data_IF_602011437812
#
_entry.id   IF_602011437812
#
_cell.length_a   1.000
_cell.length_b   1.000
_cell.length_c   1.000
_cell.angle_alpha   90.00
_cell.angle_beta   90.00
_cell.angle_gamma   90.00
#
_symmetry.space_group_name_H-M   'P 1'
#
loop_
_entity.id
_entity.type
_entity.pdbx_description
1 polymer ?
#
# COMPACT_ATOMS: atom_id res chain seq x y z
N UNK A 1 4.07 1.97 13.00
CA UNK A 1 3.13 1.76 11.57
C UNK A 1 4.20 2.16 10.22
N UNK A 2 4.32 3.20 9.96
CA UNK A 2 5.82 3.65 8.65
C UNK A 2 7.01 2.15 9.00
N UNK A 3 7.47 2.82 10.01
CA UNK A 3 8.56 1.70 10.52
C UNK A 3 8.23 0.51 10.38
N UNK A 4 7.32 -0.35 11.27
CA UNK A 4 7.06 -1.61 11.22
C UNK A 4 6.39 -2.41 9.82
N UNK A 5 5.60 -1.12 9.02
CA UNK A 5 5.48 -1.88 7.31
C UNK A 5 7.15 -1.72 6.66
N UNK A 6 7.78 -1.43 6.70
CA UNK A 6 9.34 -0.98 6.55
C UNK A 6 9.70 -2.01 6.59
N UNK A 7 9.93 -2.79 7.91
CA UNK A 7 10.72 -3.70 8.44
C UNK A 7 9.84 -4.71 7.88
N UNK A 8 8.22 -5.05 8.14
CA UNK A 8 7.97 -6.21 7.53
C UNK A 8 7.87 -6.47 5.72
N UNK A 9 7.80 -5.25 5.64
CA UNK A 9 8.56 -5.29 3.81
C UNK A 9 9.72 -6.11 3.71
N UNK A 10 10.75 -5.32 4.53
CA UNK A 10 12.16 -5.64 4.13
C UNK A 10 12.43 -7.43 4.18
N UNK A 11 11.48 -7.80 5.58
CA UNK A 11 11.77 -9.34 5.98
C UNK A 11 11.19 -10.05 4.91
N UNK A 12 9.67 -9.53 4.78
CA UNK A 12 9.19 -10.16 2.85
C UNK A 12 9.90 -10.64 1.84
N UNK A 13 10.81 -9.31 1.86
CA UNK A 13 11.78 -9.33 0.43
C UNK A 13 13.20 -10.28 0.42
N UNK A 14 13.06 -10.69 2.24
CA UNK A 14 14.76 -10.97 2.36
C UNK A 14 15.74 -11.56 1.67
N UNK A 15 15.11 -12.57 0.24
CA UNK A 15 15.68 -13.25 -0.86
C UNK A 15 15.67 -12.30 -2.15
N UNK A 16 15.38 -11.48 -1.72
CA UNK A 16 15.42 -10.50 -3.26
C UNK A 16 15.34 -8.87 -2.25
N UNK A 17 16.28 -8.58 -1.84
CA UNK A 17 16.07 -7.25 -0.76
C UNK A 17 16.09 -6.21 -1.96
N UNK A 18 14.96 -5.15 -1.54
CA UNK A 18 15.00 -3.72 -2.28
C UNK A 18 15.85 -2.76 -1.33
N UNK A 19 16.38 -1.43 -2.06
CA UNK A 19 16.77 -0.63 -1.54
C UNK A 19 15.68 0.18 -0.59
N UNK A 20 16.12 0.63 0.90
CA UNK A 20 15.61 1.17 1.82
C UNK A 20 14.63 2.47 1.47
N UNK A 21 15.23 3.51 0.40
CA UNK A 21 15.14 4.21 -0.28
C UNK A 21 13.38 3.53 -1.25
N UNK A 22 13.75 2.61 -1.82
CA UNK A 22 12.63 2.07 -2.68
C UNK A 22 11.30 1.84 -1.96
N UNK A 23 11.76 0.64 -0.91
CA UNK A 23 10.87 -0.03 0.45
C UNK A 23 10.10 2.02 0.81
N UNK A 24 11.10 2.94 1.21
CA UNK A 24 10.14 4.19 1.68
C UNK A 24 9.55 5.04 0.49
N UNK A 25 9.69 4.82 -0.50
CA UNK A 25 8.94 5.22 -1.92
C UNK A 25 7.38 5.02 -1.48
N UNK A 26 7.63 3.48 -1.67
CA UNK A 26 6.77 2.37 -2.02
C UNK A 26 5.69 2.62 -0.59
N UNK A 27 6.10 2.63 0.51
CA UNK A 27 5.39 2.81 1.81
C UNK A 27 4.79 4.25 1.87
N UNK A 28 5.46 4.98 1.64
CA UNK A 28 4.33 6.60 1.13
C UNK A 28 3.77 6.49 0.48
N UNK A 29 3.54 6.39 -0.76
CA UNK A 29 2.94 5.92 -2.08
C UNK A 29 1.69 4.80 -1.79
N UNK A 30 1.53 4.05 -1.10
CA UNK A 30 0.60 2.95 -0.07
C UNK A 30 0.04 4.05 0.79
N UNK A 31 0.84 4.67 1.58
CA UNK A 31 -0.27 5.49 2.67
C UNK A 31 -0.89 6.76 2.24
N UNK A 32 -0.49 7.45 1.01
CA UNK A 32 -1.16 8.42 -0.21
C UNK A 32 -2.20 7.74 -0.79
N UNK A 33 -1.84 6.43 -1.17
CA UNK A 33 -3.05 5.74 -1.78
C UNK A 33 -4.20 5.52 -1.49
N UNK A 34 -4.08 5.41 -0.03
CA UNK A 34 -5.03 4.80 1.15
C UNK A 34 -5.53 5.76 1.58
N UNK A 35 -5.49 7.00 1.79
CA UNK A 35 -5.73 8.16 2.37
C UNK A 35 -6.53 8.88 1.67
N UNK A 36 -5.86 8.71 0.85
CA UNK A 36 -6.98 9.32 -0.79
C UNK A 36 -8.04 8.36 -1.18
N UNK A 37 -8.11 7.22 -0.73
CA UNK A 37 -9.32 6.09 -1.29
C UNK A 37 -10.22 6.41 -0.25
N UNK A 38 -9.59 6.58 1.02
CA UNK A 38 -10.85 6.51 2.25
C UNK A 38 -11.42 7.99 2.43
N UNK A 39 -10.97 8.92 1.31
CA UNK A 39 -11.64 9.98 1.79
C UNK A 39 -12.46 11.14 2.79
N UNK A 40 -11.43 10.73 3.56
CA UNK A 40 -11.61 11.27 5.08
C UNK A 40 -12.48 12.16 5.60
N UNK A 41 -13.12 12.06 6.30
CA UNK A 41 -13.98 13.42 6.21
C UNK A 41 -13.12 14.20 6.96
N UNK A 42 -13.20 16.14 7.03
CA UNK A 42 -12.65 17.13 7.27
C UNK A 42 -12.88 16.93 9.09
N UNK A 43 -13.56 16.27 9.55
CA UNK A 43 -14.41 15.87 11.14
C UNK A 43 -13.33 15.18 11.89
N UNK A 44 -12.53 14.18 10.82
CA UNK A 44 -11.43 13.23 10.99
C UNK A 44 -10.18 14.00 12.36
N UNK A 45 -9.79 13.36 12.62
CA UNK A 45 -8.57 13.84 13.50
C UNK A 45 -7.57 12.84 12.94
N UNK A 46 -6.30 13.47 13.04
CA UNK A 46 -4.96 12.45 12.73
C UNK A 46 -5.11 11.07 13.29
N UNK A 47 -5.44 11.15 14.86
CA UNK A 47 -5.56 10.27 16.14
C UNK A 47 -6.32 9.13 15.07
N UNK A 48 -7.71 9.57 14.85
CA UNK A 48 -8.65 8.92 14.08
C UNK A 48 -8.40 8.31 12.21
N UNK A 49 -7.40 9.43 12.08
CA UNK A 49 -7.25 8.91 10.45
C UNK A 49 -6.17 7.35 11.18
N UNK A 50 -4.93 7.55 11.78
CA UNK A 50 -4.15 6.64 12.21
C UNK A 50 -4.70 4.95 12.57
N UNK A 51 -5.67 5.38 13.62
CA UNK A 51 -6.49 4.06 14.48
C UNK A 51 -7.05 3.87 12.98
N UNK A 52 -7.86 4.12 12.22
CA UNK A 52 -8.30 3.61 10.55
C UNK A 52 -7.25 2.64 9.93
N UNK A 53 -6.17 3.46 9.48
CA UNK A 53 -4.67 3.31 9.12
C UNK A 53 -4.29 1.76 9.57
N UNK A 54 -4.38 1.98 10.75
CA UNK A 54 -3.68 0.44 11.87
C UNK A 54 -4.52 -0.79 11.42
N UNK A 55 -6.29 -0.49 11.70
CA UNK A 55 -7.12 -1.43 11.13
C UNK A 55 -7.09 -2.11 9.74
N UNK A 56 -6.65 -1.52 8.89
CA UNK A 56 -6.32 -1.64 7.46
C UNK A 56 -4.61 -1.82 7.09
N UNK A 57 -4.48 -2.28 8.57
CA UNK A 57 -2.76 -2.40 8.21
C UNK A 57 -2.39 -3.10 6.85
N UNK A 58 -2.94 -4.58 6.90
CA UNK A 58 -2.48 -5.34 5.70
C UNK A 58 -2.91 -5.02 4.52
N UNK A 59 -4.12 -4.18 4.17
CA UNK A 59 -4.44 -3.28 2.72
C UNK A 59 -3.10 -2.08 2.55
N UNK A 60 -2.37 -1.86 3.19
CA UNK A 60 -1.45 -1.04 3.09
C UNK A 60 -0.31 -1.68 2.95
N UNK A 61 0.01 -2.98 4.01
CA UNK A 61 1.04 -3.61 3.29
C UNK A 61 1.22 -4.38 1.97
N UNK A 62 0.12 -4.93 1.69
CA UNK A 62 -0.64 -5.42 -0.02
C UNK A 62 -0.40 -4.09 -1.15
N UNK A 63 -0.81 -3.00 -0.47
CA UNK A 63 -0.15 -1.71 -1.52
C UNK A 63 0.60 -1.33 -1.77
N UNK A 64 1.43 -1.68 -0.93
CA UNK A 64 2.91 -1.12 -0.91
C UNK A 64 4.12 -2.00 -1.92
N UNK A 65 3.70 -3.38 -1.69
CA UNK A 65 4.05 -4.57 -2.41
C UNK A 65 3.50 -4.50 -3.72
N UNK A 66 2.43 -3.91 -4.02
CA UNK A 66 1.84 -3.70 -5.33
C UNK A 66 2.63 -2.59 -5.92
N UNK A 67 2.97 -1.48 -5.14
CA UNK A 67 4.23 -0.29 -5.76
C UNK A 67 5.13 -0.73 -5.94
N UNK A 68 6.19 -1.95 -4.86
CA UNK A 68 7.25 -2.31 -5.59
C UNK A 68 7.42 -2.83 -6.65
N UNK A 69 6.51 -4.05 -6.71
CA UNK A 69 6.34 -4.86 -8.18
C UNK A 69 6.09 -3.74 -8.87
N UNK A 70 5.18 -2.72 -9.22
CA UNK A 70 4.88 -2.19 -10.34
C UNK A 70 6.50 -1.31 -10.76
N UNK A 71 6.60 -0.82 -9.76
CA UNK A 71 8.06 0.04 -9.87
C UNK A 71 9.00 -0.87 -10.41
N UNK A 72 9.30 -1.53 -10.12
CA UNK A 72 10.46 -2.61 -10.58
C UNK A 72 10.31 -3.21 -12.25
N UNK A 73 9.04 -3.57 -12.64
CA UNK A 73 8.58 -3.98 -13.72
C UNK A 73 8.55 -2.93 -14.49
N UNK A 74 8.47 -1.45 -13.89
CA UNK A 74 8.20 -0.22 -15.26
C UNK A 74 9.87 0.16 -15.21
N UNK A 75 10.90 -0.52 -14.59
CA UNK A 75 12.42 -0.11 -14.75
C UNK A 75 12.98 -1.68 -15.69
N UNK A 76 12.53 -2.78 -15.15
CA UNK A 76 13.14 -4.03 -16.49
C UNK A 76 12.37 -4.20 -17.18
N UNK A 77 12.71 -4.37 -18.57
CA UNK A 77 11.62 -4.92 -19.56
C UNK A 77 12.23 -5.91 -19.84
N UNK A 78 10.57 -6.65 -19.60
CA UNK A 78 9.71 -7.48 -19.40
C UNK A 78 10.24 -9.21 -18.88
N UNK A 79 10.69 -8.85 -18.12
CA UNK A 79 11.09 -9.98 -17.24
C UNK A 79 10.27 -10.43 -16.24
N UNK A 80 8.89 -11.51 -16.70
CA UNK A 80 7.53 -11.81 -15.80
C UNK A 80 8.41 -13.07 -15.30
N UNK A 81 8.96 -13.00 -14.40
CA UNK A 81 9.23 -14.08 -12.87
C UNK A 81 8.85 -13.50 -11.77
N UNK A 82 7.83 -13.20 -11.62
CA UNK A 82 7.77 -12.97 -10.05
C UNK A 82 7.10 -13.78 -8.96
N UNK A 83 7.60 -14.75 -8.24
CA UNK A 83 7.43 -15.42 -7.26
C UNK A 83 6.70 -15.06 -6.13
N UNK A 84 5.59 -14.08 -6.47
CA UNK A 84 4.20 -13.58 -5.49
C UNK A 84 3.68 -13.35 -5.49
N UNK A 85 2.42 -14.55 -5.45
CA UNK A 85 1.56 -15.20 -5.98
C UNK A 85 0.29 -14.04 -5.66
N UNK A 86 0.51 -12.99 -5.57
CA UNK A 86 -0.58 -12.03 -5.59
C UNK A 86 -1.02 -11.25 -7.01
N UNK A 87 -0.70 -11.38 -7.69
CA UNK A 87 -1.23 -11.22 -9.30
C UNK A 87 -2.62 -9.96 -9.57
N UNK A 88 -2.30 -8.84 -8.13
CA UNK A 88 -3.55 -7.50 -8.42
C UNK A 88 -3.21 -6.82 -9.62
N UNK A 89 -4.26 -6.79 -10.55
CA UNK A 89 -4.19 -6.27 -11.55
C UNK A 89 -4.29 -4.48 -11.84
N UNK A 90 -4.74 -4.15 -10.59
CA UNK A 90 -5.28 -2.63 -10.34
C UNK A 90 -4.90 -2.49 -8.69
N UNK A 91 -5.11 -1.12 -7.91
CA UNK A 91 -5.08 -0.78 -6.83
C UNK A 91 -6.37 -0.69 -6.22
N UNK A 92 -7.31 -0.79 -6.87
CA UNK A 92 -8.97 -1.13 -6.60
C UNK A 92 -8.81 -2.71 -5.89
N UNK A 93 -8.69 -3.70 -7.10
CA UNK A 93 -8.63 -4.98 -6.28
C UNK A 93 -8.40 -5.27 -4.43
N UNK A 94 -6.92 -4.52 -4.86
CA UNK A 94 -6.44 -4.57 -3.19
C UNK A 94 -7.54 -3.86 -2.39
N UNK A 95 -7.70 -2.95 -2.50
CA UNK A 95 -8.72 -2.02 -1.87
C UNK A 95 -10.61 -2.73 -1.53
N UNK A 96 -10.95 -4.01 -2.60
CA UNK A 96 -12.17 -4.47 -2.95
C UNK A 96 -11.43 -6.08 -1.88
N UNK A 97 -10.41 -6.14 -1.64
CA UNK A 97 -9.98 -7.62 -1.16
C UNK A 97 -9.91 -7.61 0.35
N UNK A 98 -9.80 -6.32 1.14
CA UNK A 98 -9.44 -6.01 1.84
C UNK A 98 -10.97 -5.12 2.61
N UNK A 99 -11.85 -5.10 1.51
CA UNK A 99 -12.84 -4.42 2.56
C UNK A 99 -13.30 -2.93 2.19
N UNK A 100 -11.84 -2.15 2.06
CA UNK A 100 -11.28 -0.92 2.15
C UNK A 100 -12.29 -0.13 1.03
N UNK A 101 -13.34 0.87 1.82
CA UNK A 101 -14.28 1.83 0.73
C UNK A 101 -14.22 3.03 1.23
N UNK A 102 -14.13 4.40 0.34
CA UNK A 102 -14.58 5.55 0.57
C UNK A 102 -15.60 5.87 1.72
N UNK A 103 -15.30 6.95 2.93
CA UNK A 103 -16.29 7.16 3.34
C UNK A 103 -16.97 8.16 2.14
N UNK A 104 -18.14 8.25 2.83
CA UNK A 104 -19.29 8.55 1.89
C UNK A 104 -19.46 9.78 1.98
N UNK A 105 -18.82 10.75 1.33
CA UNK A 105 -18.32 12.27 1.11
C UNK A 105 -19.80 12.91 0.52
N UNK A 106 -20.80 13.58 1.76
CA UNK A 106 -21.46 14.33 1.32
C UNK A 106 -20.87 15.12 0.32
N UNK A 107 -21.61 14.98 -1.07
CA UNK A 107 -21.41 15.34 -2.63
C UNK A 107 -21.85 16.95 -2.44
N UNK A 108 -20.86 18.13 -2.12
CA UNK A 108 -21.92 19.50 -1.90
C UNK A 108 -21.74 20.01 -3.05
#
# INVERSE_FOLDING_TARGET
MNEELMEELSLYLADNPESESILTLSVNRAIRSFKNKRNYPSSYTDDKIKNDMKKCYDCIFDLALYFLVKQGAEFQGSHSESSVNRSWESETEIYINHGVFPFAGSFN
#
